data_IF_673122959453
#
_entry.id   IF_673122959453
#
_cell.length_a   1.000
_cell.length_b   1.000
_cell.length_c   1.000
_cell.angle_alpha   90.00
_cell.angle_beta   90.00
_cell.angle_gamma   90.00
#
_symmetry.space_group_name_H-M   'P 1'
#
loop_
_entity.id
_entity.type
_entity.pdbx_description
1 polymer ?
#
# COMPACT_ATOMS: atom_id res chain seq x y z
N UNK A 1 0.46 27.44 14.64
CA UNK A 1 -0.71 26.05 14.58
C UNK A 1 0.06 24.98 15.01
N UNK A 2 -0.97 24.06 16.06
CA UNK A 2 0.04 22.65 16.88
C UNK A 2 -0.14 21.68 15.86
N UNK A 3 0.55 21.18 15.68
CA UNK A 3 -0.02 19.20 14.82
C UNK A 3 -0.87 18.51 15.55
N UNK A 4 -2.21 17.92 14.91
CA UNK A 4 -2.87 17.44 16.04
C UNK A 4 -1.18 15.92 16.39
N UNK A 5 -1.37 15.84 18.20
CA UNK A 5 -0.52 14.69 18.20
C UNK A 5 -1.20 13.42 17.82
N UNK A 6 -0.62 12.24 17.25
CA UNK A 6 -0.75 11.33 17.22
C UNK A 6 -1.52 10.67 17.88
N UNK A 7 -2.96 9.92 17.61
CA UNK A 7 -3.54 9.03 19.06
C UNK A 7 -2.65 7.72 19.29
N UNK A 8 -1.27 7.80 20.01
CA UNK A 8 -0.17 6.78 20.05
C UNK A 8 -0.32 6.16 21.49
N UNK A 9 -1.19 5.58 21.84
CA UNK A 9 -1.25 4.31 23.06
C UNK A 9 -1.31 3.46 22.87
N UNK A 10 -0.82 2.39 23.33
CA UNK A 10 -0.52 0.99 23.38
C UNK A 10 -1.47 0.06 23.13
N UNK A 11 -2.79 0.71 23.63
CA UNK A 11 -4.29 0.13 23.39
C UNK A 11 -5.05 0.31 22.09
N UNK A 12 -4.36 1.98 21.24
CA UNK A 12 -4.95 1.81 19.90
C UNK A 12 -3.99 1.79 19.03
N UNK A 13 -2.61 0.70 19.04
CA UNK A 13 -1.76 0.17 18.09
C UNK A 13 -2.41 -1.07 18.71
N UNK A 14 -2.73 -2.16 19.84
CA UNK A 14 -3.56 -3.56 19.65
C UNK A 14 -4.65 -3.49 19.21
N UNK A 15 -5.33 -2.20 19.44
CA UNK A 15 -6.74 -2.34 18.70
C UNK A 15 -6.19 -2.52 16.82
N UNK A 16 -5.95 -1.64 16.35
CA UNK A 16 -5.47 -2.01 15.32
C UNK A 16 -5.04 -3.02 14.85
N UNK A 17 -4.00 -3.39 15.36
CA UNK A 17 -3.03 -5.00 15.17
C UNK A 17 -4.15 -6.41 15.44
N UNK A 18 -5.17 -5.89 16.20
CA UNK A 18 -6.50 -7.04 16.47
C UNK A 18 -7.36 -6.65 15.12
N UNK A 19 -7.74 -5.91 14.92
CA UNK A 19 -8.44 -5.54 13.74
C UNK A 19 -8.30 -5.83 12.24
N UNK A 20 -6.84 -5.76 11.72
CA UNK A 20 -6.10 -5.94 10.90
C UNK A 20 -5.99 -7.21 10.71
N UNK A 21 -5.28 -7.98 12.19
CA UNK A 21 -5.85 -9.47 11.77
C UNK A 21 -6.52 -9.99 11.62
N UNK A 22 -7.99 -9.57 12.64
CA UNK A 22 -9.22 -10.23 12.55
C UNK A 22 -9.25 -10.44 11.14
N UNK A 23 -9.67 -8.95 10.11
CA UNK A 23 -9.42 -9.20 8.53
C UNK A 23 -9.24 -9.71 7.78
N UNK A 24 -7.36 -10.56 8.11
CA UNK A 24 -6.61 -11.33 7.12
C UNK A 24 -7.24 -12.75 7.82
N UNK A 25 -7.35 -12.99 8.82
CA UNK A 25 -7.45 -14.20 9.68
C UNK A 25 -8.82 -15.21 9.04
N UNK A 26 -9.78 -14.25 9.22
CA UNK A 26 -11.17 -14.84 8.61
C UNK A 26 -11.12 -15.29 7.56
N UNK A 27 -10.84 -14.62 6.69
CA UNK A 27 -11.37 -15.10 5.22
C UNK A 27 -10.55 -16.35 4.90
N UNK A 28 -9.12 -16.16 5.20
CA UNK A 28 -8.12 -17.08 5.30
C UNK A 28 -8.66 -18.69 5.74
N UNK A 29 -9.06 -17.96 7.17
CA UNK A 29 -9.74 -19.53 7.70
C UNK A 29 -11.44 -20.47 7.14
N UNK A 30 -11.89 -19.49 6.49
CA UNK A 30 -13.44 -19.56 6.12
C UNK A 30 -12.49 -20.44 4.88
N UNK A 31 -11.65 -19.11 3.88
CA UNK A 31 -11.60 -20.07 2.49
C UNK A 31 -10.74 -21.70 2.44
N UNK A 32 -9.97 -21.84 3.87
CA UNK A 32 -9.49 -22.97 3.51
C UNK A 32 -10.27 -24.38 3.86
N UNK A 33 -10.92 -23.34 4.83
CA UNK A 33 -12.51 -24.62 5.18
C UNK A 33 -13.70 -25.16 4.18
N UNK A 34 -13.36 -23.77 3.33
CA UNK A 34 -14.13 -24.04 2.24
C UNK A 34 -13.62 -25.15 1.44
N UNK A 35 -12.10 -24.65 0.76
CA UNK A 35 -11.29 -25.48 0.09
C UNK A 35 -11.81 -27.29 0.39
N UNK A 36 -11.31 -27.24 1.92
CA UNK A 36 -11.07 -28.87 1.81
C UNK A 36 -12.36 -29.57 2.26
N UNK A 37 -13.56 -28.71 1.89
CA UNK A 37 -14.88 -28.91 2.12
C UNK A 37 -15.11 -29.86 0.46
N UNK A 38 -14.60 -28.90 -0.60
CA UNK A 38 -14.84 -28.83 -1.71
C UNK A 38 -14.05 -30.04 -2.17
N UNK A 39 -12.57 -30.28 -2.12
CA UNK A 39 -12.42 -31.50 -1.98
C UNK A 39 -12.60 -32.66 -1.12
N UNK A 40 -13.10 -32.92 0.11
CA UNK A 40 -13.85 -34.37 0.02
C UNK A 40 -14.94 -34.16 -0.68
N UNK A 41 -15.76 -33.43 -0.74
CA UNK A 41 -17.15 -33.90 -1.95
C UNK A 41 -16.73 -34.07 -3.35
N UNK A 42 -15.33 -33.63 -3.60
CA UNK A 42 -15.17 -34.19 -4.93
C UNK A 42 -14.08 -35.32 -4.73
N UNK A 43 -13.55 -36.19 -3.56
CA UNK A 43 -12.90 -37.34 -3.47
C UNK A 43 -11.66 -36.89 -4.36
N UNK A 44 -11.19 -35.65 -4.17
CA UNK A 44 -9.80 -35.84 -4.95
C UNK A 44 -8.80 -35.35 -3.64
N UNK A 45 -7.43 -35.13 -4.55
CA UNK A 45 -6.16 -34.56 -3.37
C UNK A 45 -6.57 -32.91 -3.59
N UNK A 46 -5.96 -32.04 -2.56
CA UNK A 46 -6.14 -30.84 -2.32
C UNK A 46 -6.16 -29.89 -3.18
N UNK A 47 -6.96 -30.10 -4.79
CA UNK A 47 -7.21 -29.34 -5.86
C UNK A 47 -8.20 -28.13 -5.68
N UNK A 48 -9.47 -28.41 -5.12
CA UNK A 48 -10.39 -27.17 -5.14
C UNK A 48 -9.74 -26.52 -3.60
N UNK A 49 -9.20 -26.59 -2.92
CA UNK A 49 -8.03 -25.82 -1.93
C UNK A 49 -7.16 -25.09 -2.84
N UNK A 50 -6.19 -25.68 -3.81
CA UNK A 50 -5.50 -24.91 -4.59
C UNK A 50 -6.06 -23.90 -5.59
N UNK A 51 -7.10 -24.39 -5.74
CA UNK A 51 -8.14 -23.75 -7.18
C UNK A 51 -8.52 -22.40 -6.11
N UNK A 52 -9.32 -22.79 -5.26
CA UNK A 52 -9.17 -21.57 -4.41
C UNK A 52 -8.14 -20.14 -3.60
N UNK A 53 -6.89 -20.76 -3.78
CA UNK A 53 -5.69 -20.16 -3.60
C UNK A 53 -5.67 -19.23 -4.89
N UNK A 54 -5.41 -19.96 -6.02
CA UNK A 54 -5.52 -18.94 -7.33
C UNK A 54 -6.60 -18.27 -7.49
N UNK A 55 -8.08 -18.90 -7.25
CA UNK A 55 -9.32 -17.39 -7.83
C UNK A 55 -8.54 -16.49 -6.44
N UNK A 56 -8.43 -16.35 -5.27
CA UNK A 56 -8.10 -15.69 -4.07
C UNK A 56 -7.27 -15.03 -4.53
N UNK A 57 -6.00 -15.44 -4.72
CA UNK A 57 -5.24 -14.18 -5.82
C UNK A 57 -5.91 -13.67 -7.01
N UNK A 58 -6.40 -14.26 -7.51
CA UNK A 58 -6.80 -13.29 -8.83
C UNK A 58 -7.85 -12.52 -8.44
N UNK A 59 -8.62 -12.49 -7.24
CA UNK A 59 -9.47 -11.65 -6.89
C UNK A 59 -8.79 -10.26 -6.15
N UNK A 60 -7.81 -10.37 -5.44
CA UNK A 60 -7.16 -9.81 -4.84
C UNK A 60 -6.22 -9.14 -5.73
N UNK A 61 -5.40 -9.47 -6.56
CA UNK A 61 -4.72 -8.63 -7.96
C UNK A 61 -5.85 -7.59 -8.53
N UNK A 62 -7.00 -8.41 -8.78
CA UNK A 62 -7.79 -7.40 -9.67
C UNK A 62 -8.59 -6.46 -8.96
N UNK A 63 -8.77 -6.79 -7.46
CA UNK A 63 -8.85 -5.35 -6.56
C UNK A 63 -7.85 -4.40 -6.60
N UNK A 64 -6.99 -4.83 -6.41
CA UNK A 64 -5.68 -3.49 -6.24
C UNK A 64 -5.77 -2.80 -7.59
N UNK A 65 -5.83 -3.40 -8.91
CA UNK A 65 -5.74 -2.84 -10.07
C UNK A 65 -6.63 -1.74 -10.26
N UNK A 66 -8.46 -2.56 -10.06
CA UNK A 66 -9.15 -2.08 -9.53
C UNK A 66 -9.31 -0.29 -9.27
N UNK A 67 -8.49 -0.53 -8.02
CA UNK A 67 -8.53 0.46 -7.17
C UNK A 67 -7.20 1.75 -7.26
N UNK A 68 -6.05 1.04 -8.44
CA UNK A 68 -5.15 2.04 -8.62
C UNK A 68 -5.66 2.57 -10.23
N UNK A 69 -6.18 1.50 -10.85
CA UNK A 69 -7.46 2.81 -12.07
C UNK A 69 -8.03 3.71 -11.73
N UNK A 70 -8.50 3.42 -10.84
CA UNK A 70 -9.60 4.49 -10.11
C UNK A 70 -9.52 5.94 -9.31
N UNK A 71 -7.97 5.01 -8.97
CA UNK A 71 -7.10 6.29 -7.97
C UNK A 71 -6.72 7.45 -9.72
N UNK A 72 -5.85 6.63 -10.31
CA UNK A 72 -5.40 6.94 -12.09
C UNK A 72 -6.36 8.03 -12.41
N UNK A 73 -7.63 7.61 -12.73
CA UNK A 73 -9.11 8.32 -13.19
C UNK A 73 -9.12 9.26 -12.53
N UNK A 74 -9.27 9.41 -11.49
CA UNK A 74 -9.55 10.82 -10.21
C UNK A 74 -8.55 11.44 -9.91
N UNK A 75 -7.32 11.02 -10.19
CA UNK A 75 -5.97 11.66 -9.94
C UNK A 75 -5.06 11.80 -11.53
N UNK A 76 -5.64 12.11 -12.36
CA UNK A 76 -4.77 12.04 -13.94
C UNK A 76 -3.69 13.01 -13.61
N UNK A 77 -2.75 12.27 -14.58
CA UNK A 77 -1.39 13.01 -14.17
C UNK A 77 -1.68 14.46 -14.98
N UNK A 78 -1.57 15.17 -14.18
CA UNK A 78 -1.60 17.22 -14.95
C UNK A 78 -0.31 17.12 -15.24
N UNK A 79 -0.12 17.72 -17.09
CA UNK A 79 1.02 18.41 -16.33
C UNK A 79 1.16 19.53 -15.36
N UNK A 80 2.87 19.36 -15.22
CA UNK A 80 3.08 20.19 -14.11
C UNK A 80 2.41 21.73 -13.66
N UNK A 81 1.83 21.83 -13.13
CA UNK A 81 1.82 23.41 -12.82
C UNK A 81 2.65 24.56 -12.82
N UNK A 82 2.43 25.45 -13.74
CA UNK A 82 3.68 26.69 -13.58
C UNK A 82 4.65 27.05 -12.08
N UNK A 83 3.45 26.70 -10.87
CA UNK A 83 3.74 26.52 -9.65
C UNK A 83 4.85 25.62 -9.80
N UNK A 84 4.42 24.29 -9.85
CA UNK A 84 4.83 23.16 -9.58
C UNK A 84 6.40 23.56 -10.55
N UNK A 85 6.46 23.79 -11.15
CA UNK A 85 7.93 23.62 -12.32
C UNK A 85 8.40 24.80 -11.43
N UNK A 86 7.92 26.06 -10.98
CA UNK A 86 8.72 27.20 -10.34
C UNK A 86 9.52 26.34 -8.95
N UNK A 87 8.59 25.31 -7.98
CA UNK A 87 9.48 25.15 -7.27
C UNK A 87 10.05 23.46 -7.45
N UNK A 88 10.28 22.86 -8.64
CA UNK A 88 10.90 22.60 -9.16
C UNK A 88 12.61 23.06 -9.51
N UNK A 89 12.38 24.28 -10.16
CA UNK A 89 13.53 25.17 -10.67
C UNK A 89 14.20 25.58 -8.92
N UNK A 90 13.24 26.21 -8.14
CA UNK A 90 14.24 26.60 -6.76
C UNK A 90 14.69 25.37 -6.44
N UNK A 91 14.28 24.20 -6.34
CA UNK A 91 14.45 23.24 -5.69
C UNK A 91 16.44 22.52 -6.19
N UNK A 92 16.01 22.77 -7.52
CA UNK A 92 17.17 22.31 -8.51
C UNK A 92 18.54 23.61 -8.13
N UNK A 93 17.94 24.83 -7.52
CA UNK A 93 18.94 26.19 -7.60
C UNK A 93 19.30 25.86 -6.05
N UNK A 94 18.93 25.63 -5.16
CA UNK A 94 19.43 25.02 -3.89
C UNK A 94 20.29 24.27 -3.84
N UNK A 95 20.00 22.75 -4.26
CA UNK A 95 20.98 21.47 -4.63
C UNK A 95 22.36 21.83 -5.09
N UNK A 96 22.25 23.34 -6.13
CA UNK A 96 23.17 23.45 -6.28
C UNK A 96 23.97 24.41 -5.83
N UNK A 97 23.55 25.31 -5.43
CA UNK A 97 24.02 26.49 -4.20
C UNK A 97 24.43 24.98 -2.75
N UNK A 98 24.24 24.35 -2.58
CA UNK A 98 24.80 23.24 -1.26
C UNK A 98 25.80 22.54 -2.02
N UNK A 99 25.74 22.07 -2.95
CA UNK A 99 27.02 21.19 -4.32
C UNK A 99 28.51 22.25 -4.14
N UNK A 100 27.84 23.78 -4.62
CA UNK A 100 28.62 25.15 -4.50
C UNK A 100 29.81 24.79 -3.25
N UNK A 101 28.74 25.21 -1.94
CA UNK A 101 29.09 25.46 -0.76
C UNK A 101 30.42 24.24 -0.13
N UNK A 102 29.92 22.86 -0.41
CA UNK A 102 30.35 21.95 -0.27
C UNK A 102 32.03 21.78 -1.09
N UNK A 103 32.20 22.23 -2.29
CA UNK A 103 33.02 22.50 -3.38
C UNK A 103 33.99 23.30 -3.17
N UNK A 104 33.70 24.75 -2.45
CA UNK A 104 33.91 25.70 -1.92
C UNK A 104 35.04 25.69 -0.87
N UNK A 105 34.53 24.48 0.33
CA UNK A 105 35.18 24.08 1.32
C UNK A 105 34.87 25.02 2.52
N UNK A 106 33.67 25.71 2.45
CA UNK A 106 33.76 26.20 3.87
C UNK A 106 33.66 25.08 5.12
N UNK A 107 34.09 24.21 5.91
CA UNK A 107 34.27 23.15 6.90
C UNK A 107 35.81 23.35 7.00
N UNK A 108 36.35 24.54 7.66
CA UNK A 108 36.96 24.69 8.40
C UNK A 108 37.11 26.14 9.86
#
# INVERSE_FOLDING_TARGET
>A
MAAPRPPGGARSNAAILGQVGLTIAVPIVVGAWLGLKLDEAAGTSPIGLLGLIFVGMAVAGGGVWLLIKRFTDDNPIRPSSERAREAGRRWEAEIQERERQRETGEDE
#
